data_IF_705362273259
#
_entry.id   IF_705362273259
#
_cell.length_a   1.000
_cell.length_b   1.000
_cell.length_c   1.000
_cell.angle_alpha   90.00
_cell.angle_beta   90.00
_cell.angle_gamma   90.00
#
_symmetry.space_group_name_H-M   'P 1'
#
loop_
_entity.id
_entity.type
_entity.pdbx_description
1 polymer ?
#
# COMPACT_ATOMS: atom_id res chain seq x y z
N UNK A 1 17.05 66.86 20.36
CA UNK A 1 16.08 67.06 19.26
C UNK A 1 16.20 66.57 18.28
N UNK A 2 15.82 65.70 17.57
CA UNK A 2 15.79 64.98 15.81
C UNK A 2 16.64 65.37 15.01
N UNK A 3 17.36 64.52 14.06
CA UNK A 3 16.37 63.56 13.40
C UNK A 3 18.15 63.16 12.47
N UNK A 4 18.94 62.07 12.13
CA UNK A 4 18.16 60.71 11.41
C UNK A 4 18.70 60.22 10.03
N UNK A 5 19.59 59.42 10.11
CA UNK A 5 19.44 58.45 8.59
C UNK A 5 20.43 59.35 8.27
N UNK A 6 21.97 58.75 7.47
CA UNK A 6 22.54 57.72 7.19
C UNK A 6 21.93 56.27 6.46
N UNK A 7 22.77 55.99 5.57
CA UNK A 7 22.65 54.76 4.49
C UNK A 7 22.17 55.15 2.94
N UNK A 8 23.26 55.18 1.90
CA UNK A 8 23.56 54.79 0.93
C UNK A 8 22.87 53.35 0.70
N UNK A 9 21.99 52.70 0.31
CA UNK A 9 21.28 51.62 -0.08
C UNK A 9 19.72 51.62 -0.86
N UNK A 10 19.92 52.28 -2.40
CA UNK A 10 18.34 52.03 -2.63
C UNK A 10 18.44 50.78 -3.65
N UNK A 11 18.07 49.77 -2.45
CA UNK A 11 17.15 48.35 -2.96
C UNK A 11 16.21 48.72 -4.12
N UNK A 12 16.00 48.68 -5.24
CA UNK A 12 14.98 48.48 -5.97
C UNK A 12 14.46 46.65 -5.67
N UNK A 13 13.34 46.67 -4.68
CA UNK A 13 13.32 45.62 -4.40
C UNK A 13 12.58 45.13 -5.96
N UNK A 14 12.64 43.89 -6.62
CA UNK A 14 12.44 43.76 -7.66
C UNK A 14 10.66 42.99 -7.40
N UNK A 15 9.96 43.29 -8.91
CA UNK A 15 8.93 43.47 -8.38
C UNK A 15 8.22 41.87 -8.21
N UNK A 16 8.26 41.09 -7.75
CA UNK A 16 7.50 39.47 -8.04
C UNK A 16 6.26 40.14 -8.07
N UNK A 17 5.88 39.73 -9.73
CA UNK A 17 4.20 39.82 -9.90
C UNK A 17 3.74 38.61 -9.77
N UNK A 18 2.81 38.22 -9.17
CA UNK A 18 1.96 37.30 -8.60
C UNK A 18 0.46 37.65 -9.00
N UNK A 19 0.38 36.70 -10.35
CA UNK A 19 -1.17 37.02 -10.88
C UNK A 19 -1.29 38.43 -11.63
N UNK A 20 -1.46 37.94 -13.11
CA UNK A 20 -1.56 39.22 -13.68
C UNK A 20 -1.73 38.30 -15.16
N UNK A 21 -2.57 38.63 -15.94
CA UNK A 21 -2.11 38.41 -17.42
C UNK A 21 -1.76 39.20 -18.41
N UNK A 22 -0.13 38.41 -19.03
CA UNK A 22 0.76 38.96 -19.82
C UNK A 22 0.61 39.93 -21.56
N UNK A 23 1.15 40.67 -21.15
CA UNK A 23 0.45 41.07 -22.70
C UNK A 23 1.65 40.35 -23.69
N UNK A 24 1.53 40.48 -24.56
CA UNK A 24 2.59 39.50 -25.53
C UNK A 24 4.11 39.85 -25.62
N UNK A 25 4.18 41.15 -25.67
CA UNK A 25 5.76 41.99 -25.82
C UNK A 25 6.34 42.51 -24.35
N UNK A 26 5.79 41.72 -23.63
CA UNK A 26 7.04 41.53 -22.55
C UNK A 26 7.31 40.30 -22.12
N UNK A 27 8.95 40.58 -22.29
CA UNK A 27 9.62 39.22 -22.05
C UNK A 27 9.84 39.08 -20.84
N UNK A 28 8.93 39.17 -19.57
CA UNK A 28 9.02 39.07 -18.49
C UNK A 28 10.23 37.53 -18.22
N UNK A 29 11.18 37.56 -17.77
CA UNK A 29 12.12 36.58 -17.08
C UNK A 29 11.67 35.36 -16.43
N UNK A 30 10.78 34.62 -16.48
CA UNK A 30 10.21 33.89 -15.37
C UNK A 30 11.43 32.72 -14.95
N UNK A 31 12.29 32.83 -13.93
CA UNK A 31 13.61 31.67 -13.39
C UNK A 31 12.41 30.72 -13.76
N UNK A 32 12.65 29.42 -14.02
CA UNK A 32 12.31 28.03 -13.65
C UNK A 32 12.51 28.03 -12.45
N UNK A 33 11.78 27.59 -11.81
CA UNK A 33 12.35 27.25 -10.02
C UNK A 33 12.80 25.46 -10.95
N UNK A 34 14.18 25.32 -10.02
CA UNK A 34 15.20 24.26 -10.53
C UNK A 34 14.67 23.40 -9.60
N UNK A 35 13.51 21.89 -10.78
CA UNK A 35 12.59 21.29 -9.84
C UNK A 35 13.79 20.23 -9.40
N UNK A 36 13.84 19.86 -7.67
CA UNK A 36 15.06 19.08 -7.74
C UNK A 36 13.95 17.68 -7.57
N UNK A 37 14.06 16.78 -8.60
CA UNK A 37 13.85 15.31 -9.18
C UNK A 37 13.84 15.03 -7.60
N UNK A 38 13.32 14.58 -6.45
CA UNK A 38 13.50 13.80 -5.53
C UNK A 38 12.62 12.74 -5.74
N UNK A 39 13.08 11.52 -5.51
CA UNK A 39 12.38 9.84 -6.05
C UNK A 39 11.51 9.97 -4.40
N UNK A 40 10.05 9.54 -4.06
CA UNK A 40 9.93 9.47 -3.10
C UNK A 40 10.25 8.44 -2.06
N UNK A 41 10.36 8.54 -1.10
CA UNK A 41 11.01 7.64 -0.26
C UNK A 41 10.94 6.21 -0.46
N UNK A 42 9.19 5.73 -0.24
CA UNK A 42 9.12 4.52 -0.32
C UNK A 42 9.06 4.08 -2.12
N UNK A 43 9.82 4.88 -3.06
CA UNK A 43 10.70 4.05 -3.83
C UNK A 43 12.07 3.83 -3.44
N UNK A 44 12.50 4.78 -2.75
CA UNK A 44 13.69 5.04 -2.65
C UNK A 44 14.33 3.75 -1.69
N UNK A 45 13.81 3.49 -0.51
CA UNK A 45 14.20 2.72 0.31
C UNK A 45 13.02 1.50 0.33
N UNK A 46 13.01 0.58 -0.49
CA UNK A 46 11.90 -0.87 -0.34
C UNK A 46 12.53 -1.93 0.39
N UNK A 47 11.31 -2.03 0.69
CA UNK A 47 11.89 -3.57 1.58
C UNK A 47 12.05 -4.63 0.67
N UNK A 48 13.15 -5.16 1.02
CA UNK A 48 13.67 -6.29 -0.31
C UNK A 48 13.09 -7.80 0.39
N UNK A 49 12.37 -8.55 -0.61
CA UNK A 49 12.22 -10.29 -0.50
C UNK A 49 13.43 -11.04 -1.01
N UNK A 50 13.69 -11.87 -0.12
CA UNK A 50 14.51 -12.84 -0.76
C UNK A 50 14.09 -13.98 -2.00
N UNK A 51 14.45 -14.09 -3.34
CA UNK A 51 14.21 -14.84 -4.12
C UNK A 51 14.00 -16.28 -3.96
N UNK A 52 14.68 -16.68 -2.83
CA UNK A 52 14.39 -18.06 -2.19
C UNK A 52 13.45 -18.29 -1.20
N UNK A 53 13.34 -19.65 -1.89
CA UNK A 53 11.81 -20.14 -1.88
C UNK A 53 11.79 -20.63 -0.06
N UNK A 54 13.04 -21.47 0.20
CA UNK A 54 13.20 -21.78 1.43
C UNK A 54 13.28 -20.94 2.72
N UNK A 55 13.39 -19.82 2.22
CA UNK A 55 13.44 -18.70 3.11
C UNK A 55 11.87 -18.58 3.78
N UNK A 56 11.14 -18.92 2.84
CA UNK A 56 9.71 -19.04 3.46
C UNK A 56 8.78 -19.64 4.82
N UNK A 57 8.22 -18.54 5.15
CA UNK A 57 7.42 -19.16 6.55
C UNK A 57 6.65 -20.32 6.43
N UNK A 58 7.04 -21.16 7.36
CA UNK A 58 6.42 -22.53 7.28
C UNK A 58 4.67 -22.33 8.30
N UNK A 59 3.15 -22.35 7.43
CA UNK A 59 2.33 -22.26 8.24
C UNK A 59 2.20 -22.83 9.14
N UNK A 60 2.35 -23.95 9.96
CA UNK A 60 2.40 -24.47 11.01
C UNK A 60 3.04 -23.19 11.79
N UNK A 61 3.85 -22.50 11.84
CA UNK A 61 4.93 -21.28 12.74
C UNK A 61 4.16 -20.21 12.66
N UNK A 62 3.46 -20.20 11.48
CA UNK A 62 3.15 -18.60 11.88
C UNK A 62 1.91 -18.42 12.86
N UNK A 63 2.11 -17.60 13.72
CA UNK A 63 1.73 -17.59 15.27
C UNK A 63 0.15 -16.12 14.64
N UNK A 64 0.62 -15.21 13.32
CA UNK A 64 -0.36 -14.29 12.64
C UNK A 64 -1.85 -14.84 12.37
N UNK A 65 -1.04 -16.08 11.71
CA UNK A 65 -2.60 -16.89 11.24
C UNK A 65 -3.54 -17.71 11.75
N UNK A 66 -4.90 -17.15 11.94
CA UNK A 66 -5.79 -18.26 12.30
C UNK A 66 -5.95 -19.61 12.07
N UNK A 67 -5.86 -20.19 12.75
CA UNK A 67 -6.34 -21.65 13.01
C UNK A 67 -7.33 -22.24 11.76
N UNK A 68 -8.42 -21.84 11.35
CA UNK A 68 -8.79 -21.76 10.38
C UNK A 68 -8.47 -21.67 8.90
N UNK A 69 -7.74 -20.69 8.85
CA UNK A 69 -6.35 -20.45 7.85
C UNK A 69 -5.71 -21.12 7.62
N UNK A 70 -5.10 -21.75 8.52
CA UNK A 70 -4.04 -22.52 8.78
C UNK A 70 -4.49 -24.05 8.29
N UNK A 71 -5.86 -24.30 8.52
CA UNK A 71 -6.59 -25.69 7.88
C UNK A 71 -6.67 -25.52 6.34
N UNK A 72 -7.27 -24.50 5.84
CA UNK A 72 -7.74 -23.92 4.93
C UNK A 72 -6.33 -24.02 3.96
N UNK A 73 -5.26 -23.47 4.28
CA UNK A 73 -3.81 -23.74 3.58
C UNK A 73 -3.60 -24.78 3.31
N UNK A 74 -3.70 -25.93 4.55
CA UNK A 74 -2.98 -27.26 4.28
C UNK A 74 -4.40 -27.96 3.06
N UNK A 75 -5.38 -27.74 3.04
CA UNK A 75 -6.15 -28.56 2.26
C UNK A 75 -6.13 -27.84 1.09
N UNK A 76 -5.47 -27.07 0.33
CA UNK A 76 -4.90 -26.65 -0.53
C UNK A 76 -3.58 -26.93 -0.75
N UNK A 77 -2.66 -27.74 -0.26
CA UNK A 77 -1.66 -28.54 -0.37
C UNK A 77 -0.38 -27.11 0.01
N UNK A 78 -0.29 -26.13 0.69
CA UNK A 78 0.34 -25.04 0.45
C UNK A 78 0.77 -25.19 1.90
N UNK A 79 2.30 -25.78 2.10
CA UNK A 79 2.66 -26.26 3.41
C UNK A 79 3.89 -24.78 3.79
N UNK A 80 4.57 -24.17 2.87
CA UNK A 80 4.94 -22.75 3.42
C UNK A 80 4.64 -21.68 2.27
N UNK A 81 4.48 -20.67 2.68
CA UNK A 81 4.06 -19.14 2.11
C UNK A 81 5.75 -19.12 1.39
N UNK A 82 5.39 -17.66 0.41
CA UNK A 82 6.63 -17.52 -0.58
C UNK A 82 7.35 -16.31 0.43
N UNK A 83 8.72 -15.90 -0.27
CA UNK A 83 8.82 -14.83 0.83
C UNK A 83 7.94 -13.52 0.52
N UNK A 84 7.40 -13.51 -0.47
CA UNK A 84 6.88 -11.90 -0.44
C UNK A 84 5.59 -12.00 0.59
N UNK A 85 5.21 -13.16 0.43
CA UNK A 85 3.88 -13.15 1.31
C UNK A 85 4.16 -13.14 3.14
N UNK A 86 5.48 -13.72 3.12
CA UNK A 86 6.27 -13.94 4.70
C UNK A 86 6.39 -12.66 4.89
N UNK A 87 6.71 -11.49 4.02
CA UNK A 87 6.91 -10.14 4.61
C UNK A 87 5.95 -9.47 4.89
N UNK A 88 4.71 -9.18 4.10
CA UNK A 88 3.60 -8.41 3.22
C UNK A 88 2.58 -8.70 4.59
N UNK A 89 2.05 -10.41 4.62
CA UNK A 89 1.28 -10.85 5.96
C UNK A 89 1.27 -10.47 7.00
N UNK A 90 2.57 -10.91 7.67
CA UNK A 90 2.84 -9.85 9.16
C UNK A 90 2.54 -8.38 8.95
N UNK A 91 3.54 -8.05 8.06
CA UNK A 91 3.12 -6.05 7.71
C UNK A 91 1.77 -5.42 8.03
N UNK A 92 0.71 -6.16 7.20
CA UNK A 92 -0.82 -6.07 7.17
C UNK A 92 -1.10 -6.34 8.71
N UNK A 93 -0.74 -7.67 9.16
CA UNK A 93 -1.42 -7.98 10.37
C UNK A 93 -0.98 -7.05 11.78
N UNK A 94 -0.11 -7.06 11.99
CA UNK A 94 0.62 -5.99 13.15
C UNK A 94 0.26 -4.89 12.98
N UNK A 95 -0.58 -4.02 11.71
CA UNK A 95 -0.84 -3.23 11.91
C UNK A 95 -2.29 -3.21 12.15
N UNK A 96 -3.03 -4.69 12.33
CA UNK A 96 -4.64 -4.32 13.03
C UNK A 96 -4.86 -5.21 14.43
N UNK A 97 -3.23 -5.77 14.67
CA UNK A 97 -3.17 -6.21 15.97
C UNK A 97 -3.47 -5.65 17.16
N UNK A 98 -3.80 -6.39 18.46
CA UNK A 98 -4.31 -4.98 19.28
C UNK A 98 -5.01 -3.93 19.50
N UNK A 99 -5.87 -3.19 17.92
CA UNK A 99 -6.68 -2.41 18.17
C UNK A 99 -7.89 -2.87 17.93
N UNK A 100 -8.99 -2.36 18.33
CA UNK A 100 -10.59 -2.52 19.03
C UNK A 100 -11.11 -2.96 17.16
N UNK A 101 -12.33 -3.25 17.62
CA UNK A 101 -13.20 -3.74 16.39
C UNK A 101 -13.25 -2.90 15.47
N UNK A 102 -13.50 -1.83 15.91
CA UNK A 102 -14.10 -0.54 15.30
C UNK A 102 -12.73 0.55 14.59
N UNK A 103 -11.33 0.42 14.79
CA UNK A 103 -10.25 1.30 14.48
C UNK A 103 -10.59 2.10 13.09
N UNK A 104 -11.14 3.37 13.35
CA UNK A 104 -11.25 3.85 11.78
C UNK A 104 -9.65 4.67 11.30
N UNK A 105 -8.44 4.02 12.14
CA UNK A 105 -6.95 4.29 11.29
C UNK A 105 -6.72 4.34 10.16
N UNK A 106 -6.46 4.98 9.04
CA UNK A 106 -5.37 5.11 7.60
C UNK A 106 -4.81 3.78 7.67
N UNK A 107 -5.40 2.28 6.95
CA UNK A 107 -4.47 1.38 6.75
C UNK A 107 -3.36 2.15 6.00
N UNK A 108 -1.86 1.27 6.52
CA UNK A 108 -0.82 1.28 5.55
C UNK A 108 -1.25 0.81 3.85
N UNK A 109 -0.51 2.15 3.02
CA UNK A 109 -0.96 1.69 1.52
C UNK A 109 0.71 1.02 1.23
N UNK A 110 0.20 -0.33 0.73
CA UNK A 110 1.22 -1.34 0.02
C UNK A 110 1.61 -1.20 -1.31
N UNK A 111 2.99 -0.99 -1.75
CA UNK A 111 3.07 -1.46 -3.25
C UNK A 111 4.53 -2.99 -3.11
N UNK A 112 4.05 -3.81 -3.84
CA UNK A 112 4.62 -5.41 -4.10
C UNK A 112 5.03 -4.90 -5.59
N UNK A 113 6.16 -5.15 -5.69
CA UNK A 113 6.68 -5.39 -6.88
C UNK A 113 7.41 -7.05 -6.61
N UNK A 114 6.87 -7.71 -7.63
CA UNK A 114 7.26 -9.47 -7.73
C UNK A 114 6.66 -9.80 -8.50
N UNK A 115 7.66 -11.00 -9.39
CA UNK A 115 7.68 -11.73 -10.72
C UNK A 115 6.02 -12.54 -10.20
N UNK A 116 5.23 -13.02 -11.10
CA UNK A 116 4.71 -13.63 -11.77
C UNK A 116 5.08 -15.03 -11.46
N UNK A 117 3.81 -15.94 -10.67
CA UNK A 117 3.61 -16.86 -10.17
C UNK A 117 4.84 -16.80 -8.69
N UNK A 118 4.98 -15.74 -7.52
CA UNK A 118 5.48 -15.16 -6.99
C UNK A 118 4.43 -15.29 -5.87
N UNK A 119 3.45 -15.92 -5.54
CA UNK A 119 1.74 -16.04 -5.23
C UNK A 119 1.14 -14.66 -4.48
N UNK A 120 1.26 -13.74 -5.59
CA UNK A 120 0.90 -12.77 -4.90
C UNK A 120 -0.86 -12.15 -4.35
N UNK A 121 -1.44 -13.47 -5.58
CA UNK A 121 -3.10 -13.33 -5.08
C UNK A 121 -3.12 -13.60 -3.73
N UNK A 122 -2.71 -14.84 -3.27
CA UNK A 122 -2.31 -15.09 -1.54
C UNK A 122 -1.82 -13.96 -0.70
N UNK A 123 -1.07 -13.11 -1.35
CA UNK A 123 -0.16 -11.97 -0.15
C UNK A 123 -1.17 -10.79 0.19
N UNK A 124 -2.36 -10.65 -0.54
CA UNK A 124 -3.17 -9.69 -0.45
C UNK A 124 -4.82 -10.54 0.25
N UNK A 125 -4.96 -11.62 -0.47
CA UNK A 125 -5.81 -12.65 -0.07
C UNK A 125 -6.34 -13.21 1.53
N UNK A 126 -4.84 -13.53 1.84
CA UNK A 126 -4.69 -14.01 3.50
C UNK A 126 -5.11 -12.99 4.21
N UNK A 127 -4.87 -12.10 4.38
CA UNK A 127 -5.16 -10.71 5.55
C UNK A 127 -6.54 -10.19 5.27
N UNK A 128 -7.01 -9.98 4.40
CA UNK A 128 -8.31 -9.64 3.82
C UNK A 128 -8.93 -10.48 4.69
N UNK A 129 -9.21 -12.17 4.42
CA UNK A 129 -9.81 -13.12 4.72
C UNK A 129 -9.65 -12.94 5.92
N UNK A 130 -8.56 -12.98 6.62
CA UNK A 130 -8.47 -13.03 8.90
C UNK A 130 -9.47 -11.94 9.03
N UNK A 131 -8.88 -10.77 8.46
CA UNK A 131 -9.63 -9.26 9.18
C UNK A 131 -11.46 -9.69 8.89
N UNK A 132 -11.79 -9.88 7.88
CA UNK A 132 -13.01 -9.75 7.64
C UNK A 132 -14.15 -10.95 8.04
N UNK A 133 -13.02 -11.95 8.99
CA UNK A 133 -13.72 -13.17 9.52
C UNK A 133 -14.11 -12.92 10.85
N UNK A 134 -13.46 -11.87 11.60
CA UNK A 134 -13.50 -11.43 13.03
C UNK A 134 -14.84 -10.37 12.87
N UNK A 135 -15.72 -9.61 11.84
CA UNK A 135 -16.33 -8.95 11.86
C UNK A 135 -17.87 -9.61 10.84
N UNK A 136 -19.19 -9.30 11.68
CA UNK A 136 -20.64 -10.17 11.39
C UNK A 136 -21.28 -9.05 10.42
N UNK A 137 -20.75 -8.41 10.07
CA UNK A 137 -21.66 -7.16 8.61
C UNK A 137 -21.49 -7.95 7.58
N UNK A 138 -22.74 -7.38 6.79
CA UNK A 138 -23.28 -8.04 5.86
C UNK A 138 -23.09 -7.34 4.66
N UNK A 139 -21.97 -6.65 3.98
CA UNK A 139 -21.92 -5.41 3.54
C UNK A 139 -19.97 -5.79 2.80
N UNK A 140 -20.47 -5.06 1.69
CA UNK A 140 -19.33 -5.29 0.86
C UNK A 140 -18.04 -4.67 1.84
N UNK A 141 -17.12 -5.37 1.77
CA UNK A 141 -15.79 -4.84 2.57
C UNK A 141 -14.39 -5.04 1.93
N UNK A 142 -14.31 -5.27 1.00
CA UNK A 142 -12.90 -5.69 0.28
C UNK A 142 -13.48 -5.74 -1.08
N UNK A 143 -12.63 -4.89 -2.14
CA UNK A 143 -12.57 -4.74 -3.56
C UNK A 143 -11.89 -5.12 -4.12
N UNK A 144 -11.75 -6.15 -5.12
CA UNK A 144 -10.28 -6.56 -5.59
C UNK A 144 -10.02 -6.34 -7.08
N UNK A 145 -9.12 -5.36 -7.55
CA UNK A 145 -9.38 -4.90 -9.27
C UNK A 145 -8.69 -5.35 -10.00
N UNK A 146 -8.82 -5.86 -11.01
CA UNK A 146 -8.08 -6.81 -12.09
C UNK A 146 -8.47 -6.48 -13.30
N UNK A 147 -7.65 -6.69 -14.33
CA UNK A 147 -7.70 -6.22 -15.76
C UNK A 147 -8.34 -7.19 -16.46
N UNK A 148 -8.48 -8.42 -16.50
CA UNK A 148 -9.25 -9.31 -17.02
C UNK A 148 -10.09 -10.39 -16.23
N UNK A 149 -10.95 -10.48 -17.00
CA UNK A 149 -11.93 -11.60 -16.42
C UNK A 149 -11.90 -12.72 -15.87
N UNK A 150 -10.28 -13.39 -16.59
CA UNK A 150 -9.91 -14.84 -16.07
C UNK A 150 -9.19 -14.88 -15.11
N UNK A 151 -8.58 -13.63 -15.04
CA UNK A 151 -7.85 -13.26 -13.73
C UNK A 151 -8.78 -13.08 -12.57
N UNK A 152 -9.87 -12.43 -12.66
CA UNK A 152 -10.80 -12.36 -11.67
C UNK A 152 -11.55 -13.36 -11.10
N UNK A 153 -11.98 -14.38 -12.05
CA UNK A 153 -12.18 -15.66 -12.07
C UNK A 153 -10.97 -16.77 -10.88
N UNK A 154 -9.83 -16.81 -11.51
CA UNK A 154 -8.74 -17.49 -10.54
C UNK A 154 -8.47 -16.72 -9.39
N UNK A 155 -8.75 -15.30 -8.98
CA UNK A 155 -8.60 -14.84 -7.98
C UNK A 155 -9.98 -15.18 -7.04
N UNK A 156 -11.28 -15.53 -7.18
CA UNK A 156 -12.31 -15.73 -6.49
C UNK A 156 -11.98 -17.18 -6.34
N UNK A 157 -11.78 -18.40 -6.98
CA UNK A 157 -11.21 -19.46 -6.92
C UNK A 157 -10.54 -19.28 -5.67
N UNK A 158 -9.13 -18.58 -5.67
CA UNK A 158 -8.43 -18.81 -4.43
C UNK A 158 -9.12 -18.32 -3.30
N UNK A 159 -9.90 -17.28 -3.32
CA UNK A 159 -10.56 -16.93 -2.10
C UNK A 159 -11.78 -17.39 -1.74
N UNK A 160 -12.83 -18.52 -2.45
CA UNK A 160 -13.36 -19.33 -2.02
C UNK A 160 -12.52 -20.60 -1.21
N UNK A 161 -11.71 -20.79 -2.22
CA UNK A 161 -10.61 -22.30 -1.09
C UNK A 161 -10.05 -21.48 0.53
N UNK A 162 -10.11 -20.14 0.36
CA UNK A 162 -9.93 -19.91 2.00
C UNK A 162 -10.31 -19.54 2.54
N UNK A 163 -12.12 -18.92 2.30
CA UNK A 163 -12.97 -19.16 2.76
C UNK A 163 -13.86 -20.07 3.33
N UNK A 164 -13.64 -21.40 2.68
CA UNK A 164 -14.61 -22.17 2.27
C UNK A 164 -15.01 -22.96 4.42
N UNK A 165 -14.52 -22.59 5.22
CA UNK A 165 -14.54 -22.80 6.68
C UNK A 165 -15.10 -21.56 7.63
N UNK A 166 -15.91 -20.70 6.53
CA UNK A 166 -16.24 -19.07 7.08
C UNK A 166 -17.24 -18.49 6.63
N UNK A 167 -18.37 -18.10 7.00
CA UNK A 167 -19.64 -17.26 6.63
C UNK A 167 -19.40 -16.44 5.85
N UNK A 168 -17.90 -16.02 5.02
CA UNK A 168 -17.54 -15.14 3.71
C UNK A 168 -18.10 -15.54 2.83
N UNK A 169 -18.56 -14.57 2.02
CA UNK A 169 -19.13 -14.73 0.49
C UNK A 169 -17.97 -13.99 -0.35
N UNK A 170 -18.01 -14.30 -1.47
CA UNK A 170 -16.75 -13.49 -2.44
C UNK A 170 -18.04 -14.11 -4.03
N UNK A 171 -17.74 -12.85 -4.67
CA UNK A 171 -18.53 -13.07 -6.69
C UNK A 171 -17.40 -12.03 -7.01
N UNK A 172 -17.49 -12.28 -8.34
CA UNK A 172 -16.96 -11.40 -9.13
C UNK A 172 -17.68 -11.27 -10.04
#
# INVERSE_FOLDING_TARGET
MNSAVADAQRIRKEDVVIGGFTLVRDKQRYTKPQVKEVLPHWISSPVTCSSDLSKGIRVKKSALLEKFLVKNLRSMGIKRLFPVQSTVIPYILDFYAGRAPLFFGHPRDICISAPTGSGKTLAYALPIVQLLNSSSVHVIRAVVILPVRDLAKQAEETFKRLIASTSLRVTY
#
